data_IF_891365172359
#
_entry.id   IF_891365172359
#
_cell.length_a   1.000
_cell.length_b   1.000
_cell.length_c   1.000
_cell.angle_alpha   90.00
_cell.angle_beta   90.00
_cell.angle_gamma   90.00
#
_symmetry.space_group_name_H-M   'P 1'
#
loop_
_entity.id
_entity.type
_entity.pdbx_description
1 polymer ?
#
# COMPACT_ATOMS: atom_id res chain seq x y z
N UNK A 1 -18.16 -13.19 17.22
CA UNK A 1 -17.81 -12.25 16.39
C UNK A 1 -18.44 -11.93 15.33
N UNK A 2 -19.57 -10.91 15.24
CA UNK A 2 -19.61 -10.78 13.87
C UNK A 2 -18.74 -9.50 13.22
N UNK A 3 -18.70 -10.00 12.04
CA UNK A 3 -17.62 -8.64 11.47
C UNK A 3 -18.63 -7.44 10.89
N UNK A 4 -18.63 -6.38 10.95
CA UNK A 4 -19.69 -5.51 10.59
C UNK A 4 -19.55 -5.39 9.01
N UNK A 5 -21.04 -5.22 8.65
CA UNK A 5 -21.55 -5.52 7.38
C UNK A 5 -20.99 -4.29 6.19
N UNK A 6 -20.47 -4.56 5.43
CA UNK A 6 -19.93 -3.44 4.59
C UNK A 6 -21.20 -3.62 3.82
N UNK A 7 -21.09 -2.39 2.69
CA UNK A 7 -21.64 -2.17 1.67
C UNK A 7 -21.42 -3.36 0.06
N UNK A 8 -22.22 -3.24 -0.75
CA UNK A 8 -22.12 -4.48 -1.48
C UNK A 8 -21.17 -4.39 -2.33
N UNK A 9 -20.55 -3.02 -2.75
CA UNK A 9 -18.87 -3.16 -3.42
C UNK A 9 -17.61 -3.09 -2.77
N UNK A 10 -18.11 -2.61 -1.36
CA UNK A 10 -17.08 -3.07 -0.05
C UNK A 10 -16.90 -4.38 -0.12
N UNK A 11 -17.96 -4.92 0.16
CA UNK A 11 -17.87 -6.62 0.26
C UNK A 11 -17.19 -7.64 -0.90
N UNK A 12 -17.90 -7.13 -1.83
CA UNK A 12 -16.98 -7.95 -3.18
C UNK A 12 -15.54 -7.77 -3.39
N UNK A 13 -15.24 -6.44 -2.86
CA UNK A 13 -13.72 -6.04 -2.80
C UNK A 13 -12.85 -6.89 -1.13
N UNK A 14 -13.44 -7.00 -0.16
CA UNK A 14 -13.06 -7.59 0.47
C UNK A 14 -12.94 -9.47 0.41
N UNK A 15 -14.02 -9.97 -0.26
CA UNK A 15 -14.14 -11.08 -0.98
C UNK A 15 -12.74 -11.68 -1.99
N UNK A 16 -12.68 -11.06 -2.90
CA UNK A 16 -11.57 -11.00 -3.51
C UNK A 16 -10.11 -10.61 -2.96
N UNK A 17 -9.64 -9.44 -2.16
CA UNK A 17 -9.28 -9.87 -1.26
C UNK A 17 -8.83 -11.05 -0.55
N UNK A 18 -9.86 -11.43 0.15
CA UNK A 18 -9.61 -12.16 1.22
C UNK A 18 -9.36 -13.72 -0.21
N UNK A 19 -9.68 -14.40 -1.47
CA UNK A 19 -9.19 -15.31 -2.00
C UNK A 19 -8.04 -14.77 -2.38
N UNK A 20 -7.49 -13.74 -2.62
CA UNK A 20 -6.09 -13.60 -3.57
C UNK A 20 -5.29 -13.85 -2.35
N UNK A 21 -5.52 -13.58 -0.86
CA UNK A 21 -4.61 -13.95 0.49
C UNK A 21 -4.81 -15.68 0.33
N UNK A 22 -6.05 -16.05 0.05
CA UNK A 22 -5.72 -17.55 0.88
C UNK A 22 -4.76 -18.30 -0.24
N UNK A 23 -4.78 -17.79 -1.79
CA UNK A 23 -4.35 -18.43 -2.61
C UNK A 23 -2.43 -18.04 -1.92
N UNK A 24 -2.43 -17.33 -2.03
CA UNK A 24 -1.00 -16.40 -1.57
C UNK A 24 -0.40 -17.04 -0.40
N UNK A 25 -1.44 -17.35 1.04
CA UNK A 25 -1.06 -17.48 2.35
C UNK A 25 -0.71 -18.89 2.05
N UNK A 26 -0.87 -20.11 1.80
CA UNK A 26 -1.07 -21.50 1.53
C UNK A 26 0.31 -21.68 1.50
N UNK A 27 1.39 -21.34 0.74
CA UNK A 27 2.68 -21.63 0.69
C UNK A 27 3.65 -20.78 1.77
N UNK A 28 3.23 -19.64 2.56
CA UNK A 28 3.47 -19.29 3.52
C UNK A 28 3.16 -20.09 4.77
N UNK A 29 1.91 -20.44 5.15
CA UNK A 29 1.54 -21.37 5.93
C UNK A 29 2.01 -23.16 6.03
N UNK A 30 2.01 -23.19 4.92
CA UNK A 30 2.86 -24.45 5.31
C UNK A 30 4.27 -24.16 6.03
N UNK A 31 4.80 -23.29 5.13
CA UNK A 31 6.06 -22.44 5.87
C UNK A 31 6.66 -22.60 7.25
N UNK A 32 5.28 -22.12 7.62
CA UNK A 32 5.34 -21.75 8.77
C UNK A 32 4.87 -22.85 10.09
N UNK A 33 3.87 -23.83 9.40
CA UNK A 33 3.91 -25.21 10.08
C UNK A 33 4.64 -25.84 10.37
N UNK A 34 5.97 -25.61 8.95
CA UNK A 34 6.58 -27.03 9.23
C UNK A 34 7.93 -26.49 10.54
N UNK A 35 8.51 -25.64 10.48
CA UNK A 35 9.32 -25.59 12.18
C UNK A 35 8.51 -25.72 13.09
N UNK A 36 7.31 -24.91 13.23
CA UNK A 36 6.77 -25.31 14.19
C UNK A 36 6.30 -27.02 14.81
N UNK A 37 5.98 -27.57 13.74
CA UNK A 37 6.19 -29.30 13.93
C UNK A 37 7.50 -29.72 14.56
N UNK A 38 8.30 -29.30 14.25
CA UNK A 38 9.58 -30.15 13.86
C UNK A 38 10.58 -29.42 15.38
N UNK A 39 10.35 -28.18 15.70
CA UNK A 39 11.01 -27.87 16.98
C UNK A 39 10.11 -28.16 18.17
N UNK A 40 11.45 -28.80 19.44
CA UNK A 40 10.81 -29.06 20.55
C UNK A 40 10.57 -27.51 21.31
N UNK A 41 9.99 -27.63 22.01
CA UNK A 41 8.65 -26.25 22.77
C UNK A 41 9.52 -25.12 23.45
N UNK A 42 10.86 -25.80 23.64
CA UNK A 42 11.78 -24.81 24.26
C UNK A 42 12.54 -23.93 22.91
N UNK A 43 12.52 -24.40 21.73
CA UNK A 43 12.86 -23.99 20.51
C UNK A 43 11.78 -22.84 19.72
N UNK A 44 10.71 -22.88 20.31
CA UNK A 44 9.76 -22.18 19.71
C UNK A 44 9.64 -20.36 19.68
N UNK A 45 10.30 -20.06 20.84
CA UNK A 45 10.68 -18.63 20.87
C UNK A 45 11.94 -18.13 20.14
N UNK A 46 11.93 -17.25 19.90
CA UNK A 46 13.63 -16.84 20.09
C UNK A 46 13.45 -16.81 18.01
N UNK A 47 14.53 -17.47 17.36
CA UNK A 47 14.78 -17.38 16.02
C UNK A 47 13.33 -18.08 15.32
N UNK A 48 13.17 -19.27 15.76
CA UNK A 48 11.77 -19.35 15.37
C UNK A 48 10.47 -18.86 15.57
N UNK A 49 10.43 -17.84 16.09
CA UNK A 49 9.29 -17.16 16.67
C UNK A 49 9.22 -15.89 15.80
N UNK A 50 10.77 -15.34 15.29
CA UNK A 50 10.91 -14.24 14.25
C UNK A 50 11.16 -14.89 13.69
N UNK A 51 10.92 -16.13 12.88
CA UNK A 51 10.82 -16.78 11.54
C UNK A 51 8.92 -16.84 11.31
N UNK A 52 8.83 -16.94 12.01
CA UNK A 52 6.92 -17.11 11.81
C UNK A 52 6.29 -15.85 11.64
N UNK A 53 6.74 -14.50 12.72
CA UNK A 53 6.06 -13.18 12.31
C UNK A 53 6.86 -12.74 11.00
N UNK A 54 8.23 -13.20 10.63
CA UNK A 54 8.46 -12.57 9.43
C UNK A 54 7.82 -12.95 7.52
N UNK A 55 7.00 -14.17 8.51
CA UNK A 55 6.00 -15.16 7.39
C UNK A 55 5.18 -14.58 7.35
N UNK A 56 4.62 -14.49 8.65
CA UNK A 56 3.10 -13.11 8.32
C UNK A 56 3.00 -12.16 8.24
N UNK A 57 4.45 -11.08 8.35
CA UNK A 57 4.46 -10.14 7.46
C UNK A 57 4.35 -10.01 6.39
N UNK A 58 4.78 -10.93 5.51
CA UNK A 58 4.81 -11.58 4.18
C UNK A 58 3.43 -11.65 3.75
N UNK A 59 2.56 -12.12 4.09
CA UNK A 59 1.36 -12.30 4.07
C UNK A 59 0.42 -10.83 4.44
N UNK A 60 0.68 -10.33 5.22
CA UNK A 60 0.28 -9.11 4.91
C UNK A 60 0.51 -7.96 4.29
N UNK A 61 1.56 -7.71 3.20
CA UNK A 61 2.54 -7.21 2.75
C UNK A 61 1.22 -7.43 1.61
N UNK A 62 1.58 -8.63 0.90
CA UNK A 62 0.55 -9.16 0.17
C UNK A 62 -0.87 -8.90 -0.39
N UNK A 63 -1.39 -8.50 0.82
CA UNK A 63 -2.69 -8.06 1.45
C UNK A 63 -2.59 -7.18 0.22
N UNK A 64 -1.74 -6.10 1.41
CA UNK A 64 -1.61 -4.41 0.53
C UNK A 64 -1.70 -4.41 -0.61
N UNK A 65 -0.65 -4.92 -0.79
CA UNK A 65 -0.34 -5.08 -2.53
C UNK A 65 -1.77 -5.46 -3.52
N UNK A 66 -2.34 -6.22 -3.34
CA UNK A 66 -3.70 -7.33 -3.76
C UNK A 66 -4.85 -6.21 -3.36
N UNK A 67 -5.19 -5.18 -2.18
CA UNK A 67 -5.77 -4.09 -2.11
C UNK A 67 -5.93 -3.20 -3.51
N UNK A 68 -4.26 -2.43 -3.13
CA UNK A 68 -3.83 -1.26 -4.02
C UNK A 68 -3.98 -1.50 -5.86
N UNK A 69 -3.60 -2.79 -5.98
CA UNK A 69 -3.96 -3.07 -7.50
C UNK A 69 -5.43 -3.17 -7.78
N UNK A 70 -6.17 -3.46 -6.92
CA UNK A 70 -7.65 -3.81 -7.65
C UNK A 70 -8.23 -2.47 -7.40
N UNK A 71 -7.77 -0.84 -6.74
CA UNK A 71 -7.81 0.60 -6.53
C UNK A 71 -7.64 0.92 -7.41
N UNK A 72 -6.29 0.29 -8.08
CA UNK A 72 -5.46 0.89 -9.29
C UNK A 72 -6.37 0.22 -10.63
N UNK A 73 -7.60 -0.29 -10.78
CA UNK A 73 -8.69 -0.22 -12.16
C UNK A 73 -9.35 0.30 -12.42
N UNK A 74 -9.87 1.25 -11.67
CA UNK A 74 -10.68 1.94 -11.22
C UNK A 74 -11.09 3.41 -11.72
N UNK A 75 -9.43 4.30 -12.13
CA UNK A 75 -8.69 4.81 -12.88
C UNK A 75 -8.40 5.50 -13.77
N UNK A 76 -9.66 5.48 -14.95
CA UNK A 76 -9.17 5.97 -16.48
C UNK A 76 -10.80 6.07 -17.31
N UNK A 77 -11.14 6.90 -16.50
CA UNK A 77 -12.65 7.23 -17.30
C UNK A 77 -13.31 8.56 -17.57
N UNK A 78 -11.91 9.95 -17.10
CA UNK A 78 -13.05 10.83 -17.29
C UNK A 78 -11.36 11.43 -18.22
N UNK A 79 -11.60 12.34 -19.11
CA UNK A 79 -10.46 13.58 -19.30
C UNK A 79 -10.53 14.52 -17.99
N UNK A 80 -9.21 14.95 -17.28
CA UNK A 80 -9.00 15.65 -16.44
C UNK A 80 -9.66 17.24 -17.24
N UNK A 81 -10.60 17.76 -17.02
CA UNK A 81 -11.13 19.27 -17.22
C UNK A 81 -9.80 20.09 -17.10
N UNK A 82 -9.36 20.74 -18.23
CA UNK A 82 -7.94 21.39 -18.63
C UNK A 82 -8.69 22.63 -17.48
N UNK A 83 -7.75 23.07 -16.42
CA UNK A 83 -7.37 23.95 -15.82
C UNK A 83 -7.12 25.50 -16.81
N UNK A 84 -7.45 26.48 -16.11
CA UNK A 84 -7.24 27.80 -16.99
C UNK A 84 -6.05 28.06 -16.99
N UNK A 85 -5.36 28.50 -17.60
CA UNK A 85 -3.85 29.02 -17.29
C UNK A 85 -3.93 30.31 -17.01
N UNK A 86 -2.60 30.34 -15.67
CA UNK A 86 -2.73 31.46 -14.90
C UNK A 86 -1.99 32.74 -16.13
N UNK A 87 -2.87 33.87 -15.84
CA UNK A 87 -1.97 34.87 -16.40
C UNK A 87 -0.58 35.11 -16.04
N UNK A 88 0.35 35.96 -17.36
CA UNK A 88 1.73 36.15 -16.49
C UNK A 88 1.59 37.42 -15.78
N UNK A 89 2.42 37.15 -14.73
CA UNK A 89 2.60 38.54 -13.98
C UNK A 89 3.55 39.39 -14.85
N UNK A 90 3.34 40.54 -15.09
CA UNK A 90 4.44 41.55 -15.52
C UNK A 90 5.95 41.20 -14.46
N UNK A 91 6.58 41.23 -15.29
CA UNK A 91 7.86 42.01 -14.43
C UNK A 91 7.96 42.97 -14.02
N UNK A 92 8.89 43.65 -13.08
CA UNK A 92 9.26 44.79 -12.64
C UNK A 92 10.25 45.46 -13.85
N UNK A 93 10.16 46.49 -14.06
CA UNK A 93 11.19 46.89 -14.88
C UNK A 93 12.51 47.28 -13.76
N UNK A 94 13.59 46.87 -13.95
CA UNK A 94 14.91 47.34 -12.98
C UNK A 94 14.75 48.94 -13.47
N UNK A 95 14.79 49.38 -12.32
CA UNK A 95 15.17 51.06 -12.22
C UNK A 95 17.05 50.78 -12.09
N UNK A 96 17.39 51.92 -13.36
CA UNK A 96 18.57 51.60 -13.42
C UNK A 96 19.04 52.56 -12.29
N UNK A 97 20.66 52.34 -11.82
CA UNK A 97 21.98 52.21 -11.51
C UNK A 97 21.89 54.19 -12.01
N UNK A 98 22.04 55.43 -10.90
CA UNK A 98 22.70 56.37 -11.32
C UNK A 98 23.98 56.65 -10.80
N UNK A 99 25.36 57.04 -11.49
CA UNK A 99 26.13 57.09 -10.54
C UNK A 99 26.63 58.41 -10.12
N UNK A 100 27.80 58.55 -8.98
CA UNK A 100 28.75 59.98 -9.22
C UNK A 100 27.71 60.90 -7.80
N UNK A 101 29.01 60.96 -6.66
CA UNK A 101 30.59 61.17 -6.74
C UNK A 101 30.82 62.71 -5.93
N UNK A 102 31.75 62.67 -4.51
CA UNK A 102 32.07 63.61 -4.16
C UNK A 102 32.51 63.44 -2.34
#
# INVERSE_FOLDING_TARGET
MSLPELPPEQAAEAERIYQALRAAGDAELRRIAHPLASKPDGQLLGETEFEVRDRVHRIGAKAIETALNGRKGGGTGAPASAARPAAARASPRAAATRPSSA
#
